data_IF_643229597211
#
_entry.id   IF_643229597211
#
_cell.length_a   1.000
_cell.length_b   1.000
_cell.length_c   1.000
_cell.angle_alpha   90.00
_cell.angle_beta   90.00
_cell.angle_gamma   90.00
#
_symmetry.space_group_name_H-M   'P 1'
#
loop_
_entity.id
_entity.type
_entity.pdbx_description
1 polymer ?
#
# COMPACT_ATOMS: atom_id res chain seq x y z
N UNK A 1 18.76 -1.35 24.08
CA UNK A 1 18.41 -1.85 22.87
C UNK A 1 16.74 -1.89 22.44
N UNK A 2 16.56 -1.45 21.38
CA UNK A 2 14.95 -1.30 21.47
C UNK A 2 14.49 -2.64 20.24
N UNK A 3 13.20 -2.75 20.84
CA UNK A 3 12.50 -4.16 20.64
C UNK A 3 13.11 -4.02 18.64
N UNK A 4 13.05 -4.87 17.73
CA UNK A 4 13.24 -4.82 16.38
C UNK A 4 11.61 -4.48 16.35
N UNK A 5 11.14 -3.57 15.59
CA UNK A 5 9.48 -3.14 15.20
C UNK A 5 9.57 -4.10 14.18
N UNK A 6 8.02 -4.99 14.65
CA UNK A 6 7.05 -5.79 14.19
C UNK A 6 6.91 -5.33 12.51
N UNK A 7 7.72 -5.76 11.42
CA UNK A 7 7.04 -5.25 10.19
C UNK A 7 5.51 -5.07 9.88
N UNK A 8 4.71 -6.00 10.45
CA UNK A 8 3.58 -6.09 9.87
C UNK A 8 2.60 -4.98 11.07
N UNK A 9 3.49 -4.54 12.14
CA UNK A 9 2.96 -3.52 13.21
C UNK A 9 2.67 -2.10 11.96
N UNK A 10 4.38 -1.54 11.94
CA UNK A 10 4.71 -0.88 10.89
C UNK A 10 3.98 -0.50 9.57
N UNK A 11 3.91 -1.41 8.54
CA UNK A 11 2.86 -1.73 7.69
C UNK A 11 1.52 -1.11 7.77
N UNK A 12 1.00 -1.71 9.02
CA UNK A 12 -0.54 -1.32 9.64
C UNK A 12 -0.56 0.11 9.96
N UNK A 13 0.34 0.97 10.39
CA UNK A 13 0.04 1.70 11.37
C UNK A 13 0.64 3.09 9.64
N UNK A 14 1.42 2.54 8.88
CA UNK A 14 1.21 3.42 7.28
C UNK A 14 0.13 2.90 6.76
N UNK A 15 -0.23 1.95 6.70
CA UNK A 15 -2.16 2.29 5.80
C UNK A 15 -2.85 3.17 6.54
N UNK A 16 -3.22 3.05 7.78
CA UNK A 16 -4.35 3.96 8.26
C UNK A 16 -3.95 5.35 7.68
N UNK A 17 -2.16 5.28 8.25
CA UNK A 17 -1.92 7.11 7.85
C UNK A 17 -2.23 7.52 6.06
N UNK A 18 -2.05 6.59 5.82
CA UNK A 18 -2.26 7.25 4.10
C UNK A 18 -4.24 6.76 3.76
N UNK A 19 -4.58 5.96 4.62
CA UNK A 19 -6.21 6.09 4.64
C UNK A 19 -6.63 7.73 4.89
N UNK A 20 -6.43 7.84 5.56
CA UNK A 20 -6.27 9.28 6.42
C UNK A 20 -6.59 10.69 5.63
N UNK A 21 -5.29 10.66 5.10
CA UNK A 21 -4.44 11.14 4.43
C UNK A 21 -5.26 11.43 2.52
N UNK A 22 -5.92 10.37 2.28
CA UNK A 22 -5.72 9.95 0.76
C UNK A 22 -7.33 9.50 0.60
N UNK A 23 -7.96 9.40 1.58
CA UNK A 23 -10.12 8.97 1.19
C UNK A 23 -10.05 7.69 0.83
N UNK A 24 -9.51 7.04 1.92
CA UNK A 24 -10.21 5.46 2.36
C UNK A 24 -10.88 4.60 0.67
N UNK A 25 -9.93 5.05 -0.72
CA UNK A 25 -10.41 4.13 -1.79
C UNK A 25 -9.54 4.47 -2.62
N UNK A 26 -9.24 3.45 -2.95
CA UNK A 26 -8.13 2.74 -4.04
C UNK A 26 -7.65 3.59 -4.98
N UNK A 27 -6.36 4.42 -5.16
CA UNK A 27 -6.20 5.00 -5.87
C UNK A 27 -5.82 4.96 -7.72
N UNK A 28 -5.96 3.69 -7.79
CA UNK A 28 -6.31 3.60 -9.33
C UNK A 28 -7.14 3.24 -9.76
N UNK A 29 -8.29 2.80 -9.30
CA UNK A 29 -9.99 2.51 -10.29
C UNK A 29 -10.73 2.73 -8.83
N UNK A 30 -10.76 3.57 -8.01
CA UNK A 30 -11.48 4.25 -7.05
C UNK A 30 -12.16 3.49 -5.93
N UNK A 31 -12.46 1.94 -6.04
CA UNK A 31 -12.92 1.17 -4.76
C UNK A 31 -12.84 1.80 -3.44
N UNK A 32 -13.73 1.79 -2.85
CA UNK A 32 -14.13 2.27 -1.41
C UNK A 32 -14.07 1.15 0.13
N UNK A 33 -13.65 0.28 -0.35
CA UNK A 33 -13.79 -0.23 0.87
C UNK A 33 -12.50 -0.21 1.44
N UNK A 34 -12.29 0.52 2.35
CA UNK A 34 -10.80 1.24 2.98
C UNK A 34 -10.06 0.13 3.66
N UNK A 35 -10.77 -0.87 4.07
CA UNK A 35 -10.51 -2.10 5.56
C UNK A 35 -9.98 -3.04 4.09
N UNK A 36 -9.81 -3.04 3.01
CA UNK A 36 -9.07 -4.40 2.20
C UNK A 36 -8.32 -3.54 1.57
N UNK A 37 -7.75 -2.10 1.65
CA UNK A 37 -6.95 -1.68 0.56
C UNK A 37 -5.67 -2.15 1.26
N UNK A 38 -4.61 -2.07 0.52
CA UNK A 38 -3.13 -2.71 0.90
C UNK A 38 -2.79 -1.48 0.31
N UNK A 39 -1.29 -1.27 1.02
CA UNK A 39 0.30 -0.78 0.81
C UNK A 39 0.65 -0.96 -0.21
N UNK A 40 0.88 -0.36 -1.73
CA UNK A 40 1.41 -0.96 -2.44
C UNK A 40 3.24 -0.06 -2.62
N UNK A 41 4.07 -0.56 -2.77
CA UNK A 41 5.64 0.48 -3.11
C UNK A 41 5.39 0.51 -4.57
N UNK A 42 5.62 1.49 -5.11
CA UNK A 42 5.58 1.76 -6.47
C UNK A 42 7.03 1.26 -7.10
N UNK A 43 8.30 1.48 -6.41
CA UNK A 43 9.43 1.52 -6.63
C UNK A 43 9.59 0.20 -6.54
N UNK A 44 8.43 -1.00 -6.18
CA UNK A 44 8.91 -2.02 -5.58
C UNK A 44 9.83 -2.49 -4.76
N UNK A 45 10.09 -1.23 -4.00
CA UNK A 45 11.19 -1.95 -2.85
C UNK A 45 10.49 -1.94 -1.40
N UNK A 46 10.48 -2.61 -0.34
CA UNK A 46 9.82 -2.85 0.56
C UNK A 46 10.33 -2.06 2.05
N UNK A 47 11.46 -1.49 1.33
CA UNK A 47 12.08 -0.64 2.55
C UNK A 47 12.44 0.76 2.30
N UNK A 48 11.44 1.19 1.18
CA UNK A 48 11.23 2.77 0.53
C UNK A 48 9.87 3.23 1.23
N UNK A 49 9.61 3.54 2.42
CA UNK A 49 8.77 3.98 3.27
C UNK A 49 8.17 5.03 3.21
N UNK A 50 9.14 6.20 1.89
CA UNK A 50 8.63 7.09 1.50
C UNK A 50 6.70 7.62 1.34
N UNK A 51 5.72 8.45 1.60
CA UNK A 51 4.79 8.55 1.54
C UNK A 51 4.24 8.71 -0.04
N UNK A 52 5.51 9.46 -1.06
CA UNK A 52 5.07 9.56 -1.94
C UNK A 52 5.50 8.40 -2.81
N UNK A 53 6.24 7.68 -2.43
CA UNK A 53 6.52 6.09 -3.06
C UNK A 53 5.56 4.91 -2.61
N UNK A 54 4.21 5.15 -1.49
CA UNK A 54 3.97 4.16 -1.64
C UNK A 54 2.51 4.63 -2.10
N UNK A 55 1.35 3.75 -2.25
CA UNK A 55 0.11 3.57 -2.52
C UNK A 55 -1.41 3.07 -2.06
N UNK A 56 -2.44 3.63 -1.85
CA UNK A 56 -3.38 2.83 -1.23
C UNK A 56 -4.02 2.09 -2.49
N UNK A 57 -3.91 0.94 -2.86
CA UNK A 57 -4.83 0.07 -3.71
C UNK A 57 -5.18 -1.12 -3.58
N UNK A 58 -6.49 -1.39 -4.45
CA UNK A 58 -7.77 -2.64 -3.83
C UNK A 58 -6.76 -3.93 -4.36
N UNK A 59 -6.96 -5.20 -3.49
CA UNK A 59 -6.26 -6.29 -4.19
C UNK A 59 -6.42 -6.80 -5.04
N UNK A 60 -6.98 -6.56 -6.02
CA UNK A 60 -7.45 -6.25 -7.73
C UNK A 60 -5.94 -5.82 -8.29
N UNK A 61 -5.94 -4.89 -8.23
CA UNK A 61 -4.97 -3.46 -8.68
C UNK A 61 -3.90 -3.99 -8.54
N UNK A 62 -3.60 -4.70 -7.12
CA UNK A 62 -2.17 -4.75 -6.35
C UNK A 62 -1.77 -6.11 -7.16
N UNK A 63 -2.69 -7.17 -7.44
CA UNK A 63 -2.29 -8.38 -8.42
C UNK A 63 -1.92 -7.75 -9.81
N UNK A 64 -2.67 -7.23 -10.18
CA UNK A 64 -2.54 -6.37 -11.86
C UNK A 64 -1.34 -5.74 -11.89
N UNK A 65 -0.68 -4.51 -10.79
CA UNK A 65 0.50 -4.29 -10.94
C UNK A 65 1.86 -5.28 -10.88
N UNK A 66 1.77 -5.78 -10.09
CA UNK A 66 2.85 -7.30 -9.41
C UNK A 66 2.84 -7.97 -10.67
N UNK A 67 2.10 -8.28 -11.60
CA UNK A 67 1.58 -9.82 -11.91
C UNK A 67 1.22 -9.33 -13.56
N UNK A 68 0.53 -8.61 -13.92
CA UNK A 68 0.07 -8.18 -15.31
C UNK A 68 0.49 -7.42 -16.13
N UNK A 69 1.45 -6.38 -15.18
CA UNK A 69 2.22 -5.21 -16.01
C UNK A 69 3.59 -6.44 -16.45
N UNK A 70 3.78 -7.09 -16.18
CA UNK A 70 4.89 -7.91 -16.35
C UNK A 70 4.74 -8.31 -17.89
N UNK A 71 3.39 -8.75 -18.68
CA UNK A 71 3.43 -9.59 -19.53
C UNK A 71 3.27 -8.36 -20.72
N UNK A 72 3.41 -7.18 -20.97
CA UNK A 72 3.36 -6.21 -21.86
C UNK A 72 5.13 -5.92 -21.92
#
# INVERSE_FOLDING_TARGET
MGRPKDKAEEIRAIKIKLISIRGGKCEQCGYGKSEVLQVHHKDRNSRNNDLNNLEIICPNCHFEDHYLEKVN
#
